data_IF_274017349847
#
_entry.id   IF_274017349847
#
_cell.length_a   1.000
_cell.length_b   1.000
_cell.length_c   1.000
_cell.angle_alpha   90.00
_cell.angle_beta   90.00
_cell.angle_gamma   90.00
#
_symmetry.space_group_name_H-M   'P 1'
#
loop_
_entity.id
_entity.type
_entity.pdbx_description
1 polymer ?
#
# COMPACT_ATOMS: atom_id res chain seq x y z
N UNK A 1 -3.50 10.90 21.34
CA UNK A 1 -2.53 10.49 19.93
C UNK A 1 -1.40 9.51 19.98
N UNK A 2 -0.79 9.46 20.81
CA UNK A 2 0.87 8.52 20.83
C UNK A 2 -0.05 7.02 20.77
N UNK A 3 -1.50 6.69 21.56
CA UNK A 3 -2.10 5.12 21.61
C UNK A 3 -2.55 4.85 20.00
N UNK A 4 -2.99 6.26 19.18
CA UNK A 4 -3.24 5.81 17.92
C UNK A 4 -2.34 5.66 17.00
N UNK A 5 -1.10 6.23 17.13
CA UNK A 5 0.39 5.69 16.27
C UNK A 5 0.97 4.67 16.84
N UNK A 6 1.00 3.75 18.03
CA UNK A 6 1.31 2.38 18.14
C UNK A 6 0.01 1.87 17.63
N UNK A 7 -0.99 1.92 18.07
CA UNK A 7 -1.89 1.04 17.24
C UNK A 7 -2.10 0.99 15.73
N UNK A 8 -1.61 1.56 14.76
CA UNK A 8 -1.29 1.29 13.79
C UNK A 8 0.19 1.27 13.77
N UNK A 9 1.18 1.24 14.20
CA UNK A 9 2.28 0.95 13.83
C UNK A 9 3.16 -0.69 13.97
N UNK A 10 2.51 -0.83 15.57
CA UNK A 10 3.05 -2.27 16.15
C UNK A 10 2.46 -3.19 14.95
N UNK A 11 0.97 -3.19 14.32
CA UNK A 11 0.79 -4.27 13.83
C UNK A 11 1.19 -4.40 11.99
N UNK A 12 1.96 -3.29 12.15
CA UNK A 12 2.39 -3.06 10.79
C UNK A 12 3.84 -3.97 10.45
N UNK A 13 4.92 -3.89 11.51
CA UNK A 13 6.62 -3.82 11.39
C UNK A 13 6.58 -5.61 10.52
N UNK A 14 5.76 -6.19 11.65
CA UNK A 14 6.57 -8.31 11.37
C UNK A 14 5.56 -8.54 9.99
N UNK A 15 4.36 -8.10 9.78
CA UNK A 15 3.83 -8.44 8.44
C UNK A 15 4.60 -7.78 7.36
N UNK A 16 4.44 -6.46 7.17
CA UNK A 16 5.10 -5.43 6.62
C UNK A 16 7.26 -6.38 6.02
N UNK A 17 7.49 -6.60 7.20
CA UNK A 17 8.82 -6.93 6.78
C UNK A 17 8.83 -8.24 6.27
N UNK A 18 7.79 -9.40 6.34
CA UNK A 18 7.62 -10.62 6.29
C UNK A 18 7.26 -10.86 4.22
N UNK A 19 6.35 -9.97 4.02
CA UNK A 19 6.01 -9.59 2.86
C UNK A 19 6.97 -9.21 1.91
N UNK A 20 8.28 -8.03 2.93
CA UNK A 20 8.78 -7.45 1.91
C UNK A 20 9.78 -8.37 1.66
N UNK A 21 10.42 -9.14 2.30
CA UNK A 21 10.97 -10.34 2.12
C UNK A 21 10.74 -10.99 1.22
N UNK A 22 9.24 -11.56 0.72
CA UNK A 22 8.74 -12.21 -0.36
C UNK A 22 9.10 -11.59 -1.62
N UNK A 23 8.76 -9.76 -1.81
CA UNK A 23 8.47 -9.32 -2.86
C UNK A 23 9.90 -8.61 -3.08
N UNK A 24 11.22 -8.14 -2.42
CA UNK A 24 12.29 -7.84 -2.39
C UNK A 24 12.89 -8.44 -2.18
N UNK A 25 14.19 -9.28 -2.15
CA UNK A 25 15.06 -10.13 -1.45
C UNK A 25 16.16 -9.46 -1.69
N UNK A 26 16.37 -8.23 -2.29
CA UNK A 26 17.48 -7.34 -2.10
C UNK A 26 17.45 -6.19 -1.15
N UNK A 27 16.35 -6.30 -0.81
CA UNK A 27 16.37 -5.19 0.39
C UNK A 27 17.30 -5.23 1.60
N UNK A 28 18.22 -4.16 1.47
CA UNK A 28 18.93 -3.89 2.82
C UNK A 28 17.99 -3.27 3.90
N UNK A 29 19.37 -3.21 4.66
CA UNK A 29 18.19 -2.23 5.89
C UNK A 29 17.74 -1.36 5.55
N UNK A 30 18.34 -0.50 4.98
CA UNK A 30 17.71 1.21 4.69
C UNK A 30 16.20 0.84 4.00
N UNK A 31 16.71 0.00 2.93
CA UNK A 31 14.84 -0.15 2.44
C UNK A 31 14.00 -1.13 3.35
N UNK A 32 14.13 -1.88 3.71
CA UNK A 32 13.78 -2.62 4.95
C UNK A 32 12.92 -1.91 5.98
N UNK A 33 13.65 -0.70 6.38
CA UNK A 33 13.15 0.38 7.28
C UNK A 33 11.81 0.85 6.31
N UNK A 34 12.05 1.52 5.29
CA UNK A 34 11.40 2.13 4.49
C UNK A 34 9.79 1.77 3.73
N UNK A 35 10.40 0.29 3.55
CA UNK A 35 8.94 -0.77 2.85
C UNK A 35 8.34 -1.42 4.22
N UNK A 36 8.91 -1.61 5.10
CA UNK A 36 8.11 -2.21 5.97
C UNK A 36 6.87 -1.38 6.75
N UNK A 37 6.89 -0.58 6.79
CA UNK A 37 5.52 0.36 7.30
C UNK A 37 4.44 0.46 6.32
N UNK A 38 4.86 0.77 5.12
CA UNK A 38 4.12 0.96 3.83
C UNK A 38 3.07 -0.16 3.35
N UNK A 39 3.88 -1.55 3.44
CA UNK A 39 3.50 -2.85 2.74
C UNK A 39 2.52 -2.96 4.33
N UNK A 40 3.07 -3.14 5.51
CA UNK A 40 2.29 -3.62 6.48
C UNK A 40 0.92 -2.53 6.34
N UNK A 41 1.05 -1.73 6.56
CA UNK A 41 -0.39 -0.95 6.88
C UNK A 41 -1.20 -1.39 5.67
N UNK A 42 -0.67 -1.17 4.31
CA UNK A 42 -1.99 -1.80 3.53
C UNK A 42 -2.27 -3.13 3.80
N UNK A 43 -1.54 -3.57 4.19
CA UNK A 43 -2.05 -5.51 4.83
C UNK A 43 -2.56 -5.18 5.89
N UNK A 44 -2.48 -4.49 6.79
CA UNK A 44 -3.56 -4.06 7.87
C UNK A 44 -4.71 -3.25 7.32
N UNK A 45 -5.15 -2.88 6.38
CA UNK A 45 -6.09 -2.21 5.35
C UNK A 45 -7.28 -3.37 4.98
N UNK A 46 -6.79 -3.84 4.41
CA UNK A 46 -7.31 -5.04 3.42
C UNK A 46 -7.35 -6.17 4.53
N UNK A 47 -6.73 -6.24 5.37
CA UNK A 47 -7.45 -7.51 6.53
C UNK A 47 -8.52 -7.27 7.49
N UNK A 48 -8.81 -5.43 7.85
CA UNK A 48 -9.77 -4.99 8.03
C UNK A 48 -10.99 -4.82 7.49
N UNK A 49 -10.76 -4.73 5.77
CA UNK A 49 -11.60 -4.82 4.54
C UNK A 49 -12.47 -5.44 4.52
N UNK A 50 -11.67 -6.95 4.50
CA UNK A 50 -12.19 -8.23 4.19
C UNK A 50 -12.96 -8.56 5.21
N UNK A 51 -12.21 -8.65 6.51
CA UNK A 51 -13.65 -9.48 7.58
C UNK A 51 -14.88 -8.21 7.54
N UNK A 52 -14.45 -7.17 6.48
CA UNK A 52 -16.03 -6.42 6.74
C UNK A 52 -16.67 -7.18 5.90
N UNK A 53 -16.36 -7.16 4.20
CA UNK A 53 -16.59 -7.74 3.31
C UNK A 53 -17.54 -9.53 3.70
N UNK A 54 -16.47 -9.72 4.57
CA UNK A 54 -16.55 -11.46 4.93
C UNK A 54 -17.94 -11.34 6.13
N UNK A 55 -18.45 -10.40 5.99
CA UNK A 55 -19.63 -9.93 7.34
C UNK A 55 -19.09 -11.26 8.93
N UNK A 56 -17.55 -10.89 8.77
CA UNK A 56 -16.57 -11.19 10.18
C UNK A 56 -16.28 -10.34 10.61
N UNK A 57 -16.10 -8.66 10.29
CA UNK A 57 -15.67 -7.68 11.08
C UNK A 57 -16.57 -8.09 12.96
N UNK A 58 -15.55 -7.10 13.54
CA UNK A 58 -16.16 -7.08 14.69
C UNK A 58 -14.27 -6.82 15.40
N UNK A 59 -14.50 -5.63 16.64
CA UNK A 59 -13.17 -5.28 17.23
C UNK A 59 -12.51 -6.52 17.88
N UNK A 60 -12.97 -7.54 18.19
CA UNK A 60 -12.22 -8.53 19.27
C UNK A 60 -12.04 -9.63 17.63
N UNK A 61 -12.25 -9.96 16.32
CA UNK A 61 -11.98 -10.82 15.62
C UNK A 61 -10.88 -9.72 14.47
N UNK A 62 -10.80 -8.25 14.29
CA UNK A 62 -10.00 -7.45 13.73
C UNK A 62 -8.28 -7.55 14.67
N UNK A 63 -9.29 -7.61 16.03
CA UNK A 63 -7.93 -7.44 17.03
C UNK A 63 -6.83 -8.97 17.19
N UNK A 64 -7.86 -10.33 17.29
CA UNK A 64 -7.42 -11.92 16.58
C UNK A 64 -6.83 -11.89 15.76
N UNK A 65 -7.13 -11.50 14.72
CA UNK A 65 -6.82 -11.46 12.97
C UNK A 65 -5.36 -10.76 12.90
N UNK A 66 -5.17 -9.59 13.23
CA UNK A 66 -3.51 -8.86 13.46
C UNK A 66 -3.02 -9.92 14.55
N UNK A 67 -3.06 -9.74 15.91
CA UNK A 67 -2.19 -10.76 16.49
C UNK A 67 -1.97 -11.76 15.64
N UNK A 68 -2.29 -12.52 15.24
CA UNK A 68 -2.39 -13.60 14.42
C UNK A 68 -1.64 -13.69 13.10
N UNK A 69 -1.57 -12.88 12.73
CA UNK A 69 -0.98 -12.15 11.49
C UNK A 69 0.45 -11.85 11.57
N UNK A 70 0.61 -11.14 12.32
CA UNK A 70 1.89 -10.81 13.41
C UNK A 70 2.67 -12.09 13.95
N UNK A 71 1.99 -12.82 14.66
CA UNK A 71 2.56 -14.13 15.04
C UNK A 71 2.88 -15.17 13.98
N UNK A 72 2.24 -15.03 12.51
CA UNK A 72 2.80 -15.84 11.71
C UNK A 72 3.81 -15.39 10.74
N UNK A 73 3.62 -14.05 10.82
CA UNK A 73 4.72 -13.09 10.29
C UNK A 73 5.96 -13.55 10.86
N UNK A 74 6.25 -12.81 12.17
CA UNK A 74 7.19 -13.53 12.94
C UNK A 74 7.45 -14.77 12.50
N UNK A 75 7.35 -16.32 12.90
CA UNK A 75 6.95 -17.15 12.86
C UNK A 75 8.03 -17.66 11.53
N UNK A 76 7.47 -16.80 10.48
CA UNK A 76 7.75 -16.80 9.19
C UNK A 76 9.04 -16.43 8.65
N UNK A 77 9.52 -14.92 9.36
CA UNK A 77 10.46 -14.21 9.60
C UNK A 77 12.16 -15.02 10.66
N UNK A 78 10.91 -15.80 11.70
CA UNK A 78 12.29 -16.80 12.54
C UNK A 78 12.38 -17.84 11.81
N UNK A 79 11.70 -18.40 11.06
CA UNK A 79 12.35 -19.68 9.62
C UNK A 79 13.86 -19.88 9.31
N UNK A 80 14.55 -20.12 10.13
CA UNK A 80 15.94 -20.38 9.45
C UNK A 80 15.95 -20.85 8.18
N UNK A 81 16.63 -20.14 7.16
CA UNK A 81 16.60 -21.10 5.62
C UNK A 81 17.30 -22.13 5.87
N UNK A 82 16.84 -23.78 6.36
CA UNK A 82 17.75 -24.44 6.88
C UNK A 82 17.91 -24.95 5.33
N UNK A 83 19.22 -24.67 5.40
CA UNK A 83 20.22 -24.95 4.04
C UNK A 83 20.66 -26.20 3.72
N UNK A 84 19.59 -26.88 3.39
CA UNK A 84 20.43 -28.43 2.63
C UNK A 84 20.64 -27.77 1.60
N UNK A 85 21.96 -28.35 1.08
CA UNK A 85 23.23 -27.47 0.05
C UNK A 85 22.62 -28.24 -1.46
N UNK A 86 21.14 -28.57 -1.58
CA UNK A 86 21.06 -29.50 -3.13
C UNK A 86 20.07 -28.82 -4.03
N UNK A 87 19.29 -27.77 -3.32
CA UNK A 87 18.34 -27.45 -4.19
C UNK A 87 17.82 -26.01 -3.36
N UNK A 88 18.69 -24.93 -3.88
CA UNK A 88 18.66 -23.46 -4.17
C UNK A 88 17.26 -23.00 -4.88
N UNK A 89 16.23 -22.12 -4.61
CA UNK A 89 15.56 -21.68 -5.50
C UNK A 89 16.10 -20.11 -6.12
N UNK A 90 16.17 -19.77 -6.96
CA UNK A 90 17.12 -18.47 -7.44
C UNK A 90 16.70 -17.49 -6.40
N UNK A 91 15.34 -16.99 -5.85
CA UNK A 91 15.00 -16.54 -4.93
C UNK A 91 16.33 -16.45 -3.62
N UNK A 92 16.17 -17.58 -3.49
CA UNK A 92 16.74 -17.89 -2.04
C UNK A 92 18.41 -17.70 -2.38
N UNK A 93 19.34 -18.03 -3.82
CA UNK A 93 20.14 -17.52 -4.29
C UNK A 93 20.59 -16.13 -3.89
N UNK A 94 20.04 -15.34 -4.29
CA UNK A 94 19.84 -13.96 -4.79
C UNK A 94 19.57 -13.39 -3.10
N UNK A 95 19.06 -13.61 -2.08
CA UNK A 95 19.23 -13.42 -0.89
C UNK A 95 20.53 -13.50 0.09
N UNK A 96 21.20 -14.75 -0.51
CA UNK A 96 22.05 -15.18 0.27
C UNK A 96 23.66 -14.61 -0.61
N UNK A 97 23.53 -14.23 -1.43
CA UNK A 97 24.82 -13.77 -2.43
C UNK A 97 24.38 -12.04 -1.91
N UNK A 98 23.40 -11.32 -1.82
CA UNK A 98 23.34 -9.98 -1.18
C UNK A 98 24.03 -10.13 -0.06
N UNK A 99 23.87 -11.02 1.06
CA UNK A 99 24.68 -11.08 2.47
C UNK A 99 25.86 -12.06 1.70
N UNK A 100 26.41 -11.48 1.07
CA UNK A 100 27.77 -12.05 1.21
C UNK A 100 28.15 -13.40 1.11
N UNK A 101 26.98 -14.65 0.91
CA UNK A 101 27.51 -16.36 0.62
C UNK A 101 27.74 -16.36 -0.48
N UNK A 102 28.70 -17.10 -0.88
CA UNK A 102 29.68 -17.55 -2.31
C UNK A 102 28.26 -18.56 -2.29
N UNK A 103 27.49 -18.76 -3.70
CA UNK A 103 27.13 -19.78 -4.28
C UNK A 103 28.42 -20.53 -4.96
N UNK A 104 27.87 -21.66 -4.83
CA UNK A 104 28.81 -23.37 -5.76
C UNK A 104 29.00 -22.84 -6.82
N UNK A 105 27.69 -22.37 -7.80
CA UNK A 105 27.60 -22.28 -9.23
C UNK A 105 27.71 -20.66 -9.39
N UNK A 106 28.22 -20.71 -10.02
CA UNK A 106 28.32 -18.68 -10.57
C UNK A 106 26.60 -18.55 -11.97
N UNK A 107 26.24 -17.81 -11.11
CA UNK A 107 24.56 -17.48 -11.90
C UNK A 107 25.09 -16.05 -12.30
N UNK A 108 25.50 -15.69 -13.43
CA UNK A 108 25.85 -14.12 -13.83
C UNK A 108 24.71 -13.09 -13.75
N UNK A 109 23.81 -13.51 -14.37
CA UNK A 109 22.49 -12.68 -13.83
C UNK A 109 22.11 -12.21 -12.36
N UNK A 110 22.41 -13.37 -11.44
CA UNK A 110 22.74 -13.05 -10.20
C UNK A 110 23.28 -12.27 -10.00
N UNK A 111 24.76 -12.36 -9.92
CA UNK A 111 26.01 -11.62 -9.83
C UNK A 111 25.82 -10.07 -10.42
N UNK A 112 25.26 -9.56 -11.81
CA UNK A 112 25.08 -8.60 -11.93
C UNK A 112 24.02 -7.69 -11.36
N UNK A 113 22.96 -8.48 -10.81
CA UNK A 113 22.15 -7.70 -10.10
C UNK A 113 22.68 -7.51 -8.65
N UNK A 114 23.09 -8.37 -8.23
CA UNK A 114 23.87 -8.12 -6.50
C UNK A 114 24.68 -6.83 -6.52
N UNK A 115 25.58 -7.17 -8.03
CA UNK A 115 26.67 -5.68 -8.00
C UNK A 115 25.91 -4.10 -8.28
N UNK A 116 24.72 -4.39 -9.18
CA UNK A 116 24.30 -3.11 -9.62
C UNK A 116 23.74 -2.49 -8.43
N UNK A 117 22.82 -3.42 -7.39
CA UNK A 117 22.14 -3.10 -5.59
C UNK A 117 23.39 -2.55 -5.13
N UNK A 118 24.66 -3.50 -5.09
CA UNK A 118 25.75 -2.99 -4.35
C UNK A 118 26.56 -1.88 -4.76
N UNK A 119 26.41 -1.11 -5.88
CA UNK A 119 26.74 0.26 -6.30
C UNK A 119 25.85 0.94 -5.91
N UNK A 120 24.49 0.83 -5.99
CA UNK A 120 23.13 2.19 -5.36
C UNK A 120 23.72 2.64 -3.78
N UNK A 121 23.47 1.26 -3.07
CA UNK A 121 23.75 1.03 -1.78
C UNK A 121 24.74 1.82 -1.56
N UNK A 122 25.96 1.84 -2.25
CA UNK A 122 27.47 2.60 -1.87
C UNK A 122 27.13 3.84 -2.20
N UNK A 123 26.82 4.04 -3.05
CA UNK A 123 26.24 5.55 -4.04
C UNK A 123 25.70 6.52 -3.11
N UNK A 124 24.97 6.25 -2.35
CA UNK A 124 23.55 6.97 -1.93
C UNK A 124 24.38 8.43 -1.37
N UNK A 125 23.39 9.47 -1.77
CA UNK A 125 24.31 10.57 -1.20
C UNK A 125 23.42 11.10 -0.32
N UNK A 126 24.27 10.73 1.17
CA UNK A 126 23.74 11.12 2.80
C UNK A 126 22.57 12.22 3.20
N UNK A 127 23.36 13.12 2.33
CA UNK A 127 22.41 14.76 2.60
C UNK A 127 20.96 14.61 2.06
N UNK A 128 21.03 14.03 0.96
CA UNK A 128 19.89 13.78 -0.16
C UNK A 128 18.93 12.99 0.59
N UNK A 129 19.59 12.33 1.13
CA UNK A 129 18.71 10.96 2.27
C UNK A 129 18.26 11.41 3.45
N UNK A 130 19.11 12.80 4.20
CA UNK A 130 18.57 13.44 5.25
C UNK A 130 17.17 14.91 5.12
N UNK A 131 17.48 15.38 3.75
CA UNK A 131 16.62 15.96 3.45
C UNK A 131 15.38 15.17 2.99
N UNK A 132 15.58 14.18 2.25
CA UNK A 132 13.92 12.97 1.90
C UNK A 132 13.38 13.15 3.89
N UNK A 133 14.29 12.32 4.25
CA UNK A 133 13.70 12.26 5.58
C UNK A 133 12.84 13.08 6.52
N UNK A 134 13.71 14.40 6.54
CA UNK A 134 13.16 15.61 6.92
C UNK A 134 12.17 15.36 6.05
N UNK A 135 11.95 15.84 5.10
CA UNK A 135 10.68 15.94 4.45
C UNK A 135 9.13 14.98 4.82
N UNK A 136 9.45 13.90 4.49
CA UNK A 136 8.80 12.90 5.31
C UNK A 136 7.90 13.54 6.62
N UNK A 137 9.10 13.73 7.70
CA UNK A 137 8.96 13.77 8.89
C UNK A 137 7.84 15.38 9.06
N UNK A 138 7.97 16.01 8.20
CA UNK A 138 7.65 16.98 7.98
C UNK A 138 5.83 16.92 8.01
N UNK A 139 5.50 15.86 7.05
CA UNK A 139 4.27 15.74 6.85
C UNK A 139 3.47 15.30 7.78
N UNK A 140 3.70 14.66 9.15
CA UNK A 140 3.59 14.26 10.38
C UNK A 140 3.20 15.32 11.27
N UNK A 141 3.56 16.91 10.66
CA UNK A 141 3.72 18.14 11.76
C UNK A 141 2.37 18.60 11.74
N UNK A 142 1.31 18.56 11.17
CA UNK A 142 -0.54 18.58 11.42
C UNK A 142 -0.80 17.56 12.47
N UNK A 143 -0.55 16.99 12.75
CA UNK A 143 -0.62 15.80 13.79
C UNK A 143 -0.44 16.47 15.23
N UNK A 144 0.65 16.96 15.04
CA UNK A 144 1.11 17.85 16.47
C UNK A 144 0.49 19.09 16.97
N UNK A 145 0.42 20.15 15.31
CA UNK A 145 -0.67 21.46 15.31
C UNK A 145 -1.80 21.18 15.58
N UNK A 146 -2.70 20.24 15.01
CA UNK A 146 -4.37 20.22 14.94
C UNK A 146 -4.68 19.31 16.02
N UNK A 147 -6.46 19.40 16.31
CA UNK A 147 -6.88 18.33 16.71
C UNK A 147 -7.84 17.91 16.54
N UNK A 148 -8.27 18.05 15.31
CA UNK A 148 -8.98 17.97 13.93
C UNK A 148 -8.39 18.00 13.02
N UNK A 149 -9.10 17.22 11.53
CA UNK A 149 -9.13 17.32 10.31
C UNK A 149 -9.27 19.26 9.89
N UNK A 150 -9.02 19.33 8.82
CA UNK A 150 -9.39 20.60 8.16
C UNK A 150 -10.55 20.75 7.10
N UNK A 151 -10.44 19.73 6.45
CA UNK A 151 -11.53 19.37 5.47
C UNK A 151 -12.88 18.80 5.65
N UNK A 152 -13.40 18.42 5.12
CA UNK A 152 -14.99 17.58 5.56
C UNK A 152 -14.99 16.84 5.34
N UNK A 153 -14.44 16.08 4.37
CA UNK A 153 -14.63 14.59 4.08
C UNK A 153 -13.93 13.66 5.18
N UNK A 154 -13.75 14.14 6.16
CA UNK A 154 -13.27 13.01 7.38
C UNK A 154 -14.73 12.85 8.19
N UNK A 155 -15.81 13.58 8.09
CA UNK A 155 -17.11 14.04 8.69
C UNK A 155 -17.42 12.34 8.53
N UNK A 156 -17.97 11.96 7.01
CA UNK A 156 -18.31 11.20 6.44
C UNK A 156 -17.61 9.78 6.55
N UNK A 157 -16.33 9.67 6.98
CA UNK A 157 -15.69 8.31 7.04
C UNK A 157 -15.65 7.74 8.56
N UNK A 158 -15.67 9.18 9.73
CA UNK A 158 -15.99 9.39 11.09
C UNK A 158 -17.76 8.77 11.10
N UNK A 159 -18.16 9.08 10.54
CA UNK A 159 -19.89 8.42 10.46
C UNK A 159 -20.03 7.03 10.72
N UNK A 160 -19.54 6.92 9.28
CA UNK A 160 -18.97 5.42 9.12
C UNK A 160 -18.48 4.17 9.75
N UNK A 161 -17.58 4.67 10.68
CA UNK A 161 -16.41 4.13 11.41
C UNK A 161 -17.30 3.92 12.81
N UNK A 162 -17.95 5.49 13.30
CA UNK A 162 -18.86 4.94 14.49
C UNK A 162 -19.91 4.02 14.73
N UNK A 163 -20.92 3.83 13.06
CA UNK A 163 -21.46 2.72 12.84
C UNK A 163 -21.16 1.27 12.96
N UNK A 164 -20.01 1.30 12.42
CA UNK A 164 -19.45 -0.29 12.56
C UNK A 164 -18.71 -0.31 13.52
N UNK A 165 -18.27 0.64 14.35
CA UNK A 165 -17.96 0.23 15.76
C UNK A 165 -19.27 -0.17 17.11
N UNK A 166 -20.97 -0.04 16.59
CA UNK A 166 -21.66 -0.03 17.56
C UNK A 166 -22.63 -1.28 16.55
N UNK A 167 -22.72 -1.44 15.16
CA UNK A 167 -23.38 -2.51 14.65
C UNK A 167 -23.31 -3.39 13.72
N UNK A 168 -21.53 -3.34 13.54
CA UNK A 168 -20.56 -4.56 12.83
C UNK A 168 -20.96 -3.87 11.35
N UNK A 169 -21.73 -2.65 10.93
CA UNK A 169 -22.48 -2.33 9.57
C UNK A 169 -21.98 -0.85 9.43
N UNK A 170 -22.37 -0.71 7.61
CA UNK A 170 -22.91 1.02 7.13
C UNK A 170 -24.08 0.95 6.94
N UNK A 171 -24.80 0.49 7.67
CA UNK A 171 -26.57 0.90 7.92
C UNK A 171 -26.61 1.77 8.70
N UNK A 172 -27.05 2.79 8.53
CA UNK A 172 -27.23 4.47 9.30
C UNK A 172 -29.21 4.33 9.36
N UNK A 173 -29.22 4.19 10.81
CA UNK A 173 -30.54 4.37 10.83
C UNK A 173 -31.30 5.89 10.62
N UNK A 174 -32.37 5.53 10.94
CA UNK A 174 -33.54 6.77 10.76
C UNK A 174 -33.13 7.95 11.85
N UNK A 175 -33.17 9.38 11.11
CA UNK A 175 -33.74 10.04 9.73
C UNK A 175 -33.36 9.51 8.63
N UNK A 176 -32.20 9.15 8.41
CA UNK A 176 -30.85 9.40 7.25
C UNK A 176 -30.93 7.94 6.97
N UNK A 177 -31.75 6.95 6.67
CA UNK A 177 -31.82 6.07 6.86
C UNK A 177 -31.36 5.40 5.31
N UNK A 178 -30.01 4.36 5.11
CA UNK A 178 -29.66 4.01 4.05
C UNK A 178 -28.41 3.55 4.30
N UNK A 179 -27.84 2.80 3.23
CA UNK A 179 -26.58 1.91 3.36
C UNK A 179 -25.35 2.37 2.60
N UNK A 180 -24.59 2.98 3.15
CA UNK A 180 -23.41 3.85 2.28
C UNK A 180 -22.09 2.56 1.61
N UNK A 181 -22.53 3.06 0.50
CA UNK A 181 -21.59 2.03 0.16
C UNK A 181 -20.05 2.48 -0.35
N UNK A 182 -19.34 2.56 0.54
CA UNK A 182 -17.63 2.70 0.48
C UNK A 182 -17.06 1.59 0.66
N UNK A 183 -16.09 2.00 0.05
CA UNK A 183 -15.07 0.84 0.76
C UNK A 183 -14.49 0.77 1.89
N UNK A 184 -14.49 -0.53 2.52
CA UNK A 184 -14.87 -0.81 3.86
C UNK A 184 -13.50 -0.65 4.88
N UNK A 185 -11.85 -0.90 4.38
CA UNK A 185 -10.83 -0.49 4.86
C UNK A 185 -10.55 0.40 5.74
N UNK A 186 -10.64 1.44 5.68
CA UNK A 186 -10.58 2.60 5.85
C UNK A 186 -11.74 2.90 7.31
N UNK A 187 -12.61 3.43 6.80
CA UNK A 187 -13.37 3.20 7.76
C UNK A 187 -13.52 2.21 8.65
N UNK A 188 -13.61 1.04 8.86
CA UNK A 188 -13.10 0.04 9.64
C UNK A 188 -11.76 0.23 10.64
N UNK A 189 -10.65 0.33 10.04
CA UNK A 189 -9.59 0.74 10.54
C UNK A 189 -9.71 1.86 11.54
N UNK A 190 -10.15 2.67 11.31
CA UNK A 190 -10.78 3.85 12.34
C UNK A 190 -11.33 3.69 13.69
N UNK A 191 -12.68 2.71 12.77
CA UNK A 191 -13.88 2.28 14.28
C UNK A 191 -13.00 1.23 15.04
N UNK A 192 -12.01 0.47 14.75
CA UNK A 192 -11.16 -0.42 15.57
C UNK A 192 -9.85 0.51 16.45
N UNK A 193 -9.21 1.24 15.98
CA UNK A 193 -8.14 2.22 16.62
C UNK A 193 -8.87 3.21 17.24
N UNK A 194 -10.42 3.65 17.27
CA UNK A 194 -11.22 4.40 18.32
C UNK A 194 -11.49 3.71 19.21
N UNK A 195 -12.23 2.27 19.08
CA UNK A 195 -12.30 1.65 20.02
C UNK A 195 -11.38 0.73 21.49
N UNK A 196 -9.93 0.46 20.49
CA UNK A 196 -8.78 0.40 21.62
C UNK A 196 -8.16 1.35 22.47
N UNK A 197 -7.77 2.71 21.34
CA UNK A 197 -7.21 3.45 22.11
C UNK A 197 -8.51 4.55 23.34
N UNK A 198 -10.13 4.29 23.10
CA UNK A 198 -10.54 5.38 23.42
C UNK A 198 -10.72 6.92 23.25
N UNK A 199 -9.55 6.83 21.79
CA UNK A 199 -8.95 8.32 21.69
C UNK A 199 -10.41 9.16 20.92
N UNK A 200 -10.78 10.00 20.78
CA UNK A 200 -11.43 11.05 20.00
C UNK A 200 -11.37 10.37 18.04
N UNK A 201 -12.40 10.31 17.51
CA UNK A 201 -12.44 9.74 15.97
C UNK A 201 -11.92 10.76 15.24
N UNK A 202 -12.11 12.39 15.67
CA UNK A 202 -11.26 13.32 14.36
C UNK A 202 -9.84 13.16 14.88
N UNK A 203 -9.17 12.82 16.43
CA UNK A 203 -7.70 12.66 16.03
C UNK A 203 -7.18 11.53 15.62
N UNK A 204 -8.35 10.18 16.16
CA UNK A 204 -7.80 9.15 15.09
C UNK A 204 -8.03 9.27 13.91
N UNK A 205 -8.85 9.69 13.41
CA UNK A 205 -8.67 10.35 11.57
C UNK A 205 -7.63 10.56 10.88
N UNK A 206 -7.05 12.00 12.23
CA UNK A 206 -6.25 12.86 11.47
C UNK A 206 -4.64 12.16 11.42
N UNK A 207 -4.79 11.08 12.54
CA UNK A 207 -3.25 10.36 12.25
C UNK A 207 -3.17 9.38 11.51
N UNK A 208 -4.38 8.78 11.76
CA UNK A 208 -4.48 7.64 10.11
C UNK A 208 -3.90 8.54 8.98
N UNK A 209 -4.68 9.27 9.02
CA UNK A 209 -4.20 9.76 7.08
C UNK A 209 -2.98 10.10 7.04
N UNK A 210 -2.46 11.02 7.94
CA UNK A 210 -0.95 11.46 7.53
C UNK A 210 0.19 10.19 7.74
N UNK A 211 -0.31 9.22 8.82
CA UNK A 211 0.55 8.13 8.95
C UNK A 211 0.39 7.47 7.27
N UNK A 212 -0.76 7.57 7.29
CA UNK A 212 -0.87 6.93 5.20
C UNK A 212 -0.53 7.70 4.50
N UNK A 213 -0.10 9.26 4.64
CA UNK A 213 0.83 9.85 3.73
C UNK A 213 2.00 9.66 3.89
N UNK A 214 2.43 9.52 4.91
CA UNK A 214 3.61 9.66 5.70
C UNK A 214 4.06 7.98 4.94
N UNK A 215 3.63 6.99 5.25
CA UNK A 215 3.69 5.61 4.78
C UNK A 215 3.84 5.59 3.22
N UNK A 216 3.42 6.38 2.53
CA UNK A 216 3.26 6.22 1.18
C UNK A 216 4.55 6.93 0.68
N UNK A 217 4.64 8.00 1.19
CA UNK A 217 6.22 8.60 0.96
C UNK A 217 7.52 7.78 1.25
N UNK A 218 7.79 7.00 2.57
CA UNK A 218 8.39 6.19 2.60
C UNK A 218 8.48 5.05 1.52
N UNK A 219 7.00 4.39 1.42
CA UNK A 219 7.24 3.54 0.60
C UNK A 219 7.71 4.06 -0.86
N UNK A 220 7.61 5.27 -1.81
CA UNK A 220 7.88 5.72 -2.78
C UNK A 220 9.52 5.57 -2.72
N UNK A 221 9.97 6.35 -1.66
CA UNK A 221 11.46 6.27 -1.55
C UNK A 221 12.16 4.85 -1.81
N UNK A 222 11.73 3.90 -0.86
CA UNK A 222 12.22 2.35 -0.84
C UNK A 222 12.01 1.77 -2.13
N UNK A 223 10.90 2.11 -2.58
CA UNK A 223 10.46 1.26 -4.15
C UNK A 223 11.70 1.84 -4.88
N UNK A 224 11.98 3.09 -5.07
CA UNK A 224 12.65 3.77 -6.09
C UNK A 224 14.27 4.01 -5.78
N UNK A 225 14.65 3.93 -4.66
CA UNK A 225 16.09 3.51 -4.46
C UNK A 225 16.38 2.46 -5.06
N UNK A 226 15.52 1.09 -5.12
CA UNK A 226 16.52 0.05 -6.06
C UNK A 226 16.96 0.70 -7.42
N UNK A 227 17.30 1.63 -7.73
CA UNK A 227 17.42 2.45 -8.86
C UNK A 227 18.30 3.58 -8.72
N UNK A 228 18.41 3.76 -7.38
CA UNK A 228 19.39 4.96 -6.78
C UNK A 228 18.64 6.35 -7.27
N UNK A 229 17.48 6.01 -6.96
CA UNK A 229 16.22 7.36 -7.30
C UNK A 229 15.55 7.73 -6.00
N UNK A 230 15.68 6.85 -4.94
CA UNK A 230 14.70 7.13 -3.94
C UNK A 230 14.81 8.40 -3.25
N UNK A 231 15.54 8.85 -3.04
CA UNK A 231 15.34 10.11 -1.86
C UNK A 231 15.21 10.89 -3.29
N UNK A 232 15.54 11.27 -4.32
CA UNK A 232 15.49 12.27 -4.79
C UNK A 232 13.93 12.35 -5.86
N UNK A 233 13.38 10.66 -6.10
CA UNK A 233 12.10 10.88 -6.13
C UNK A 233 10.64 11.36 -5.16
N UNK A 234 11.24 10.72 -3.83
CA UNK A 234 10.16 11.56 -2.54
C UNK A 234 10.00 13.04 -3.15
N UNK A 235 11.47 13.14 -2.75
CA UNK A 235 11.33 15.42 -2.89
C UNK A 235 10.68 15.63 -3.94
N UNK A 236 10.50 15.01 -4.94
CA UNK A 236 10.02 15.42 -6.20
C UNK A 236 8.35 15.29 -6.43
N UNK A 237 7.83 14.41 -5.30
CA UNK A 237 6.19 14.07 -5.11
C UNK A 237 6.33 15.54 -4.23
N UNK A 238 6.93 16.27 -3.79
CA UNK A 238 6.94 17.39 -2.74
C UNK A 238 6.17 18.55 -4.07
N UNK A 239 6.42 18.16 -4.97
CA UNK A 239 6.06 19.12 -6.06
C UNK A 239 4.57 18.89 -6.51
N UNK A 240 3.60 17.52 -6.12
CA UNK A 240 2.35 16.84 -6.19
C UNK A 240 1.36 17.97 -5.40
N UNK A 241 1.17 18.90 -5.85
CA UNK A 241 -0.11 19.62 -5.17
C UNK A 241 -1.29 18.98 -5.01
N UNK A 242 -1.93 18.26 -5.87
CA UNK A 242 -2.82 17.49 -5.78
C UNK A 242 -2.83 16.33 -4.79
N UNK A 243 -2.24 15.82 -4.17
CA UNK A 243 -1.39 14.69 -3.35
C UNK A 243 -1.91 15.70 -1.62
N UNK A 244 -0.96 16.79 -1.41
CA UNK A 244 -1.21 17.57 -0.26
C UNK A 244 -2.72 18.13 -0.22
N UNK A 245 -2.64 19.30 -1.33
CA UNK A 245 -4.52 18.62 -1.58
C UNK A 245 -5.67 18.29 -0.37
N UNK A 246 -5.17 16.63 -1.10
CA UNK A 246 -6.27 15.87 -1.11
C UNK A 246 -5.99 15.50 0.53
N UNK A 247 -4.96 15.36 1.07
CA UNK A 247 -4.94 15.58 2.70
C UNK A 247 -5.51 16.48 3.60
N UNK A 248 -4.94 17.54 3.00
CA UNK A 248 -5.30 18.93 3.83
C UNK A 248 -6.96 18.99 3.44
N UNK A 249 -8.07 18.21 2.71
CA UNK A 249 -8.88 18.02 2.55
C UNK A 249 -9.73 16.87 2.99
N UNK A 250 -9.07 16.30 3.65
CA UNK A 250 -9.59 14.91 4.61
C UNK A 250 -9.69 13.76 3.88
N UNK A 251 -9.24 14.12 2.35
CA UNK A 251 -9.56 12.64 1.47
C UNK A 251 -8.41 12.08 1.71
N UNK A 252 -8.33 11.07 2.87
CA UNK A 252 -7.19 10.14 3.20
C UNK A 252 -7.06 8.69 2.74
N UNK A 253 -8.63 7.91 2.66
CA UNK A 253 -8.81 6.92 2.02
C UNK A 253 -8.17 7.06 0.59
N UNK A 254 -8.43 8.21 -0.36
CA UNK A 254 -8.01 7.77 -1.34
C UNK A 254 -6.03 8.20 -1.31
N UNK A 255 -5.60 8.91 -0.44
CA UNK A 255 -4.58 9.04 0.12
C UNK A 255 -3.69 7.74 0.03
N UNK A 256 -4.65 6.77 1.33
CA UNK A 256 -3.99 5.52 1.91
C UNK A 256 -4.35 4.42 0.97
N UNK A 257 -5.30 4.45 0.10
CA UNK A 257 -5.11 3.95 -1.24
C UNK A 257 -3.78 3.67 -2.52
N UNK A 258 -3.02 5.02 -2.96
CA UNK A 258 -1.80 4.87 -3.31
C UNK A 258 -0.42 4.01 -2.73
N UNK A 259 -1.12 3.36 -1.28
CA UNK A 259 0.05 2.61 -0.91
C UNK A 259 -0.23 1.17 -2.17
N UNK A 260 -1.05 0.93 -2.29
CA UNK A 260 -0.99 -0.06 -3.81
C UNK A 260 0.25 0.39 -4.42
N UNK A 261 0.43 1.41 -5.43
CA UNK A 261 1.77 2.18 -5.80
C UNK A 261 2.99 1.17 -5.79
N UNK A 262 3.02 1.19 -4.37
CA UNK A 262 4.58 0.81 -3.85
C UNK A 262 4.55 -0.46 -4.34
N UNK A 263 3.26 -1.60 -4.01
CA UNK A 263 3.44 -2.78 -4.99
C UNK A 263 3.63 -2.99 -6.18
N UNK A 264 2.94 -2.48 -6.89
CA UNK A 264 3.26 -1.79 -8.44
C UNK A 264 4.82 -1.77 -8.94
N UNK A 265 4.89 -0.62 -8.16
CA UNK A 265 6.55 -0.37 -8.44
C UNK A 265 7.00 -1.71 -7.54
N UNK A 266 7.49 -2.09 -7.01
CA UNK A 266 7.82 -3.47 -6.66
C UNK A 266 8.05 -4.53 -7.97
N UNK A 267 6.56 -4.76 -8.22
CA UNK A 267 6.93 -5.54 -9.15
C UNK A 267 7.28 -5.25 -10.69
N UNK A 268 7.06 -4.16 -11.25
CA UNK A 268 7.76 -3.14 -12.53
C UNK A 268 8.50 -3.38 -12.24
N UNK A 269 9.60 -3.25 -11.16
CA UNK A 269 11.27 -2.76 -10.45
C UNK A 269 11.82 -4.26 -10.52
N UNK A 270 11.06 -5.34 -10.37
CA UNK A 270 11.38 -6.79 -10.00
C UNK A 270 12.26 -7.32 -11.30
N UNK A 271 13.28 -7.66 -10.43
CA UNK A 271 14.56 -8.72 -11.47
C UNK A 271 13.82 -9.96 -12.15
N UNK A 272 13.91 -9.99 -13.23
CA UNK A 272 13.46 -10.63 -14.28
C UNK A 272 13.46 -12.65 -13.71
N UNK A 273 14.46 -13.29 -13.00
CA UNK A 273 14.53 -14.35 -12.61
C UNK A 273 13.68 -15.09 -10.98
N UNK A 274 12.81 -14.14 -10.22
CA UNK A 274 12.76 -14.62 -9.03
C UNK A 274 11.69 -15.49 -8.88
N UNK A 275 11.13 -16.00 -7.89
CA UNK A 275 10.20 -17.00 -7.78
C UNK A 275 8.40 -16.93 -8.24
N UNK A 276 8.04 -17.20 -8.99
CA UNK A 276 6.92 -16.69 -9.62
C UNK A 276 5.36 -16.93 -8.92
N UNK A 277 5.62 -18.40 -7.93
CA UNK A 277 4.28 -18.31 -7.23
C UNK A 277 4.21 -17.33 -6.43
N UNK A 278 4.64 -17.22 -5.08
CA UNK A 278 4.23 -16.37 -3.66
C UNK A 278 4.42 -15.07 -4.54
N UNK A 279 5.32 -14.84 -5.47
CA UNK A 279 5.32 -12.76 -5.76
C UNK A 279 3.54 -12.72 -5.84
N UNK A 280 3.18 -13.48 -7.02
CA UNK A 280 1.72 -13.16 -7.50
C UNK A 280 1.20 -13.34 -6.76
N UNK A 281 0.74 -14.71 -5.50
CA UNK A 281 -0.07 -14.47 -4.49
C UNK A 281 0.06 -13.11 -3.61
N UNK A 282 1.19 -12.53 -3.52
CA UNK A 282 1.44 -11.15 -2.74
C UNK A 282 1.46 -10.33 -3.25
N UNK A 283 1.55 -9.99 -4.90
CA UNK A 283 0.59 -9.15 -5.38
C UNK A 283 -1.13 -8.95 -5.26
N UNK A 284 -1.35 -10.30 -5.73
CA UNK A 284 -3.09 -10.65 -6.17
C UNK A 284 -3.66 -10.08 -4.72
N UNK A 285 -3.14 -10.57 -3.34
CA UNK A 285 -3.58 -10.46 -2.23
C UNK A 285 -3.33 -8.55 -1.70
N UNK A 286 -2.25 -7.87 -1.85
CA UNK A 286 -2.14 -6.97 -1.94
C UNK A 286 -3.39 -5.42 -2.45
N UNK A 287 -3.16 -6.14 -3.78
CA UNK A 287 -4.14 -5.51 -5.09
C UNK A 287 -5.75 -5.37 -4.53
N UNK A 288 -6.29 -6.61 -3.75
CA UNK A 288 -7.47 -7.09 -3.28
C UNK A 288 -7.24 -6.11 -2.06
N UNK A 289 -6.36 -5.58 -1.24
CA UNK A 289 -5.85 -4.75 0.15
C UNK A 289 -6.39 -3.39 -0.10
N UNK A 290 -5.70 -2.98 -1.84
CA UNK A 290 -5.73 -1.55 -2.73
C UNK A 290 -7.46 -1.27 -2.35
N UNK A 291 -7.97 -1.82 -3.26
CA UNK A 291 -9.43 -1.73 -3.54
C UNK A 291 -10.09 -1.45 -2.35
N UNK A 292 -9.58 -2.06 -1.20
CA UNK A 292 -10.58 -1.95 -0.45
C UNK A 292 -10.84 -1.02 0.23
N UNK A 293 -9.79 -0.22 0.30
CA UNK A 293 -9.40 1.23 0.64
C UNK A 293 -10.08 2.20 -0.35
N UNK A 294 -9.89 2.50 -1.57
CA UNK A 294 -10.32 3.07 -2.36
C UNK A 294 -9.88 2.47 -3.95
N UNK A 295 -11.00 3.12 -4.79
CA UNK A 295 -11.04 2.72 -5.95
C UNK A 295 -9.78 3.47 -7.08
N UNK A 296 -9.43 4.32 -6.43
CA UNK A 296 -8.48 5.49 -6.75
C UNK A 296 -6.91 4.50 -6.94
N UNK A 297 -6.59 4.10 -5.74
CA UNK A 297 -5.07 2.76 -5.78
C UNK A 297 -5.26 2.23 -7.38
N UNK A 298 -6.26 1.25 -6.89
CA UNK A 298 -6.52 0.62 -8.41
C UNK A 298 -6.77 1.06 -9.36
N UNK A 299 -7.07 2.24 -9.75
CA UNK A 299 -6.84 3.00 -11.37
C UNK A 299 -5.37 2.98 -11.16
N UNK A 300 -4.60 3.52 -10.45
CA UNK A 300 -2.91 3.77 -10.40
C UNK A 300 -2.37 2.99 -10.44
N UNK A 301 -2.86 1.56 -9.72
CA UNK A 301 -1.91 0.56 -10.38
C UNK A 301 -2.20 -0.25 -11.82
N UNK A 302 -3.42 0.25 -11.90
CA UNK A 302 -4.09 -0.45 -13.47
C UNK A 302 -2.89 0.25 -14.54
N UNK A 303 -2.87 1.95 -14.37
CA UNK A 303 -2.08 2.56 -14.82
C UNK A 303 -0.84 1.91 -15.12
N UNK A 304 -0.15 2.07 -13.87
CA UNK A 304 1.42 2.07 -13.93
C UNK A 304 1.73 0.50 -14.76
N UNK A 305 0.90 -0.65 -14.06
CA UNK A 305 0.75 -1.58 -15.04
C UNK A 305 1.15 -1.42 -16.70
N UNK A 306 -0.21 -1.05 -17.11
CA UNK A 306 -0.29 -0.80 -18.80
C UNK A 306 0.73 -0.15 -18.70
N UNK A 307 0.94 1.07 -18.48
CA UNK A 307 2.70 1.76 -18.52
C UNK A 307 3.79 0.83 -18.45
N UNK A 308 3.64 0.13 -18.02
CA UNK A 308 5.12 -0.86 -17.81
C UNK A 308 4.59 -2.38 -18.81
N UNK A 309 3.56 -2.43 -19.46
CA UNK A 309 3.53 -3.20 -20.73
C UNK A 309 3.86 -2.38 -22.02
N UNK A 310 3.71 -1.42 -22.02
CA UNK A 310 3.36 -0.62 -23.20
C UNK A 310 5.16 -0.18 -23.86
N UNK A 311 5.96 -0.02 -22.58
CA UNK A 311 7.49 0.32 -22.47
C UNK A 311 8.00 -1.25 -22.66
N UNK A 312 7.72 -2.34 -22.29
CA UNK A 312 8.55 -3.29 -22.42
C UNK A 312 7.83 -4.03 -23.98
N UNK A 313 6.91 -3.62 -24.73
CA UNK A 313 6.68 -4.11 -26.15
C UNK A 313 7.54 -3.62 -27.19
N UNK A 314 8.44 -3.09 -26.64
CA UNK A 314 9.90 -1.50 -27.19
C UNK A 314 10.98 -2.68 -27.04
N UNK A 315 11.17 -3.76 -26.16
CA UNK A 315 12.29 -4.50 -26.04
C UNK A 315 12.29 -5.49 -26.99
N UNK A 316 13.89 -5.88 -27.10
CA UNK A 316 14.01 -7.44 -28.30
C UNK A 316 13.17 -8.35 -27.64
N UNK A 317 13.08 -9.28 -28.54
CA UNK A 317 12.12 -10.70 -28.10
C UNK A 317 12.93 -11.52 -27.27
N UNK A 318 14.06 -11.72 -27.05
CA UNK A 318 14.82 -12.44 -26.33
C UNK A 318 14.56 -12.00 -24.96
N UNK A 319 14.46 -10.64 -24.12
CA UNK A 319 14.12 -10.43 -22.85
C UNK A 319 12.47 -10.89 -22.77
N UNK A 320 11.78 -11.00 -23.50
CA UNK A 320 10.44 -11.01 -23.61
C UNK A 320 9.34 -12.41 -23.41
N UNK A 321 10.23 -13.34 -22.66
CA UNK A 321 9.53 -14.71 -23.04
C UNK A 321 8.88 -15.17 -21.24
N UNK A 322 9.71 -14.79 -20.18
CA UNK A 322 8.74 -15.59 -18.83
C UNK A 322 7.77 -14.29 -18.34
N UNK A 323 7.61 -13.10 -18.63
CA UNK A 323 7.15 -12.38 -18.08
C UNK A 323 5.62 -11.85 -18.41
N UNK A 324 5.39 -11.59 -19.63
CA UNK A 324 4.22 -11.74 -20.15
C UNK A 324 3.25 -12.30 -19.44
N UNK A 325 2.97 -13.18 -18.65
CA UNK A 325 2.00 -13.93 -18.74
C UNK A 325 1.41 -13.31 -16.94
N UNK A 326 2.82 -12.96 -16.59
CA UNK A 326 2.65 -12.87 -15.14
C UNK A 326 1.84 -11.38 -15.20
N UNK A 327 2.23 -10.63 -16.24
CA UNK A 327 1.62 -9.27 -16.73
C UNK A 327 0.80 -8.90 -16.90
N UNK A 328 0.20 -9.99 -17.99
CA UNK A 328 -1.22 -10.02 -18.43
C UNK A 328 -2.24 -10.46 -17.35
N UNK A 329 -1.74 -11.58 -16.62
CA UNK A 329 -2.56 -11.79 -15.34
C UNK A 329 -2.89 -11.09 -14.58
N UNK A 330 -1.55 -9.65 -14.19
CA UNK A 330 -1.76 -8.71 -13.15
C UNK A 330 -2.75 -7.53 -13.80
N UNK A 331 -2.77 -7.35 -15.10
CA UNK A 331 -3.66 -6.40 -15.91
C UNK A 331 -5.17 -6.83 -15.71
N UNK A 332 -5.22 -8.06 -16.08
CA UNK A 332 -6.54 -9.03 -16.31
C UNK A 332 -7.38 -9.07 -14.64
N UNK A 333 -6.57 -9.65 -13.53
CA UNK A 333 -7.04 -8.99 -12.34
C UNK A 333 -7.13 -7.86 -11.77
N UNK A 334 -5.99 -6.89 -12.13
CA UNK A 334 -6.60 -5.54 -11.75
C UNK A 334 -7.85 -4.63 -12.90
N UNK A 335 -7.79 -5.19 -14.08
CA UNK A 335 -9.22 -4.49 -15.11
C UNK A 335 -10.23 -5.69 -14.57
N UNK A 336 -10.68 -6.55 -14.08
CA UNK A 336 -11.45 -7.21 -13.50
C UNK A 336 -11.80 -6.20 -11.90
N UNK A 337 -10.81 -6.41 -10.91
CA UNK A 337 -10.95 -5.30 -10.06
C UNK A 337 -11.86 -4.33 -10.18
N UNK A 338 -11.50 -3.31 -11.29
CA UNK A 338 -11.71 -2.11 -11.67
C UNK A 338 -13.05 -2.21 -11.93
N UNK A 339 -13.61 -3.25 -13.26
CA UNK A 339 -14.92 -3.35 -13.45
C UNK A 339 -15.84 -3.83 -12.32
N UNK A 340 -15.11 -4.55 -11.33
CA UNK A 340 -15.97 -4.95 -10.11
C UNK A 340 -16.25 -3.58 -9.46
N UNK A 341 -15.23 -2.56 -9.62
CA UNK A 341 -15.55 -1.59 -8.80
C UNK A 341 -16.89 -0.55 -9.15
N UNK A 342 -16.18 -0.51 -10.89
CA UNK A 342 -17.21 0.21 -11.43
C UNK A 342 -18.56 -0.60 -11.41
N UNK A 343 -19.00 -1.32 -11.42
CA UNK A 343 -20.24 -1.99 -11.86
C UNK A 343 -20.66 -2.16 -10.25
N UNK A 344 -20.46 -2.42 -9.25
CA UNK A 344 -20.76 -2.95 -7.95
C UNK A 344 -20.84 -1.16 -6.86
N UNK A 345 -19.82 -0.56 -7.15
CA UNK A 345 -19.47 0.81 -6.23
C UNK A 345 -19.91 2.00 -6.87
N UNK A 346 -19.62 1.66 -8.40
CA UNK A 346 -19.80 3.23 -8.88
C UNK A 346 -21.70 3.75 -9.42
N UNK A 347 -22.53 2.60 -9.64
CA UNK A 347 -23.67 3.16 -10.18
C UNK A 347 -25.13 3.15 -9.04
N UNK A 348 -24.43 2.68 -7.75
CA UNK A 348 -25.49 3.13 -6.96
C UNK A 348 -24.65 4.73 -6.38
N UNK A 349 -23.48 5.50 -6.89
CA UNK A 349 -23.30 6.49 -7.35
C UNK A 349 -24.50 7.11 -8.07
N UNK A 350 -24.42 6.91 -9.52
CA UNK A 350 -25.16 7.39 -10.09
C UNK A 350 -26.79 7.25 -10.36
N UNK A 351 -27.17 6.43 -9.52
CA UNK A 351 -28.78 6.11 -9.63
C UNK A 351 -29.51 7.00 -8.27
N UNK A 352 -28.96 7.00 -7.48
CA UNK A 352 -28.68 7.72 -6.29
C UNK A 352 -28.14 9.48 -6.14
N UNK A 353 -28.84 10.90 -6.32
CA UNK A 353 -27.80 11.39 -5.94
C UNK A 353 -27.80 11.29 -4.35
N UNK A 354 -27.10 10.79 -3.82
CA UNK A 354 -25.75 10.71 -2.67
C UNK A 354 -25.22 12.53 -2.84
N UNK A 355 -25.88 13.46 -2.78
CA UNK A 355 -24.88 14.53 -2.16
C UNK A 355 -23.53 14.52 -1.04
N UNK A 356 -22.36 13.64 -1.64
CA UNK A 356 -21.09 13.61 -0.80
C UNK A 356 -20.70 15.20 -1.33
N UNK A 357 -21.55 15.83 -0.52
CA UNK A 357 -20.74 17.13 -0.70
C UNK A 357 -19.79 17.36 -0.61
N UNK A 358 -19.00 17.56 -2.02
CA UNK A 358 -17.66 17.52 -2.17
C UNK A 358 -16.69 16.78 -2.06
N UNK A 359 -15.47 16.34 -3.33
CA UNK A 359 -14.49 15.39 -2.89
C UNK A 359 -14.24 14.69 -4.03
N UNK A 360 -15.09 13.83 -4.74
CA UNK A 360 -14.64 12.88 -5.88
C UNK A 360 -16.23 12.87 -5.91
N UNK A 361 -16.30 12.87 -7.66
CA UNK A 361 -17.83 12.38 -8.49
C UNK A 361 -17.04 11.53 -9.49
N UNK A 362 -17.22 10.23 -9.07
CA UNK A 362 -16.86 9.15 -10.12
C UNK A 362 -17.52 9.42 -11.73
N UNK A 363 -17.12 9.34 -12.96
CA UNK A 363 -17.84 9.02 -13.90
C UNK A 363 -17.40 10.55 -14.84
N UNK A 364 -18.82 11.13 -15.36
CA UNK A 364 -18.32 11.74 -16.16
C UNK A 364 -17.91 13.12 -16.11
N UNK A 365 -17.98 13.64 -14.45
CA UNK A 365 -17.34 14.73 -13.71
C UNK A 365 -16.05 14.66 -13.49
N UNK A 366 -15.92 13.43 -13.35
CA UNK A 366 -14.11 13.23 -13.32
C UNK A 366 -13.56 13.30 -14.78
N UNK A 367 -13.83 12.87 -15.96
CA UNK A 367 -13.85 12.99 -17.37
C UNK A 367 -13.38 14.36 -17.52
N UNK A 368 -14.47 15.11 -17.22
CA UNK A 368 -14.91 16.26 -17.68
C UNK A 368 -13.90 17.23 -16.93
N UNK A 369 -13.26 17.57 -15.71
CA UNK A 369 -12.82 18.31 -14.78
C UNK A 369 -11.00 17.39 -14.61
N UNK A 370 -10.70 16.53 -14.42
CA UNK A 370 -9.37 15.90 -14.23
C UNK A 370 -9.04 15.08 -15.85
N UNK A 371 -9.72 14.97 -16.63
CA UNK A 371 -9.53 14.38 -18.14
C UNK A 371 -8.67 15.06 -18.85
N UNK A 372 -8.14 16.62 -18.34
CA UNK A 372 -7.09 17.11 -19.07
C UNK A 372 -5.49 16.74 -18.78
N UNK A 373 -5.84 16.49 -17.04
CA UNK A 373 -4.78 15.88 -16.22
C UNK A 373 -4.25 14.58 -16.42
N UNK A 374 -4.82 14.07 -17.38
CA UNK A 374 -4.75 12.10 -17.08
C UNK A 374 -4.62 12.25 -18.97
#
# INVERSE_FOLDING_TARGET
MWEVVLAVLLPTIAPGLALLRILDASADTLRKSLLCFPIGLLAVYGTSGLLFVLQAWSITNLTIALIAINALSIAFLLRKVHVERTTYTQWQKMEAAIHGLVLSESEPEIEQEVAAQQWFQSNRNPLLQIAAGCFCLLTLVPIIMFDRPFGVDWIGFSTLASHVAQSGSFEVPSPNAGLWTYPPAFPTILAWIVSVTGTSIEQSILVLGHLSLFALLLGIWGSMDRLGAGASSVLAMGASFALFAKVFDSGYPTVASQLGLIVGLMIVLRPIQQSLRYHLLAFVFLSICTVLIHPTGAIYLAALLIASLLSRERLSDDEQSPQKPIFLTSILIVTSMFIIALIYFAPRMLSEPVFAEYGWQGGKPMLMFNGPLM
#
